data_IF_709332796534
#
_entry.id   IF_709332796534
#
_cell.length_a   1.000
_cell.length_b   1.000
_cell.length_c   1.000
_cell.angle_alpha   90.00
_cell.angle_beta   90.00
_cell.angle_gamma   90.00
#
_symmetry.space_group_name_H-M   'P 1'
#
loop_
_entity.id
_entity.type
_entity.pdbx_description
1 polymer ?
#
# COMPACT_ATOMS: atom_id res chain seq x y z
N UNK A 1 17.69 32.09 -0.05
CA UNK A 1 18.12 31.06 -1.25
C UNK A 1 18.26 29.81 -1.06
N UNK A 2 17.21 28.99 -1.57
CA UNK A 2 17.51 27.30 -1.48
C UNK A 2 18.98 27.08 -2.12
N UNK A 3 18.63 27.25 -3.06
CA UNK A 3 19.81 26.84 -4.54
C UNK A 3 20.26 27.73 -5.24
N UNK A 4 21.98 27.98 -5.38
CA UNK A 4 22.16 29.15 -5.82
C UNK A 4 22.37 29.80 -7.40
N UNK A 5 21.81 28.93 -8.45
CA UNK A 5 21.23 29.62 -9.55
C UNK A 5 19.21 28.88 -9.95
N UNK A 6 19.02 29.13 -8.67
CA UNK A 6 17.29 29.16 -8.80
C UNK A 6 16.64 30.19 -8.25
N UNK A 7 15.12 30.43 -9.52
CA UNK A 7 15.37 32.49 -9.60
C UNK A 7 13.38 31.52 -8.96
N UNK A 8 12.92 32.01 -8.24
CA UNK A 8 11.75 31.86 -8.30
C UNK A 8 10.74 33.42 -8.20
N UNK A 9 9.80 33.00 -9.63
CA UNK A 9 9.14 34.47 -9.92
C UNK A 9 7.65 34.62 -9.98
N UNK A 10 7.49 35.39 -8.81
CA UNK A 10 5.91 35.59 -9.17
C UNK A 10 4.90 36.40 -9.87
N UNK A 11 4.03 36.59 -10.16
CA UNK A 11 3.38 37.39 -11.28
C UNK A 11 2.09 37.13 -10.90
N UNK A 12 1.04 38.64 -11.31
CA UNK A 12 -0.61 38.47 -10.59
C UNK A 12 -1.30 38.33 -11.80
N UNK A 13 -0.64 37.89 -12.60
CA UNK A 13 -1.76 36.59 -13.80
C UNK A 13 -2.33 35.26 -13.49
N UNK A 14 -1.68 35.03 -12.30
CA UNK A 14 -1.92 33.50 -12.17
C UNK A 14 -2.25 33.84 -10.74
N UNK A 15 -3.48 32.72 -9.81
CA UNK A 15 -4.47 32.78 -8.52
C UNK A 15 -2.78 31.77 -8.37
N UNK A 16 -2.27 32.21 -6.80
CA UNK A 16 -1.36 31.08 -5.64
C UNK A 16 -1.68 29.49 -6.30
N UNK A 17 -2.76 29.28 -6.33
CA UNK A 17 -3.40 27.86 -6.34
C UNK A 17 -4.10 27.23 -8.17
N UNK A 18 -3.07 28.23 -8.93
CA UNK A 18 -4.20 27.69 -10.12
C UNK A 18 -3.88 26.34 -10.74
N UNK A 19 -4.74 25.40 -10.79
CA UNK A 19 -4.51 23.98 -11.84
C UNK A 19 -3.51 23.89 -13.27
N UNK A 20 -4.29 25.46 -13.73
CA UNK A 20 -3.91 25.85 -14.89
C UNK A 20 -2.89 26.44 -15.19
N UNK A 21 -1.92 26.40 -16.56
CA UNK A 21 -0.78 27.05 -16.86
C UNK A 21 -0.88 28.37 -17.46
N UNK A 22 -0.17 29.37 -17.43
CA UNK A 22 -0.41 30.44 -17.92
C UNK A 22 0.72 30.85 -19.10
N UNK A 23 0.43 29.94 -20.03
CA UNK A 23 1.07 29.82 -21.44
C UNK A 23 2.07 30.89 -22.27
N UNK A 24 0.90 32.18 -22.10
CA UNK A 24 1.70 33.69 -22.95
C UNK A 24 2.70 33.95 -21.82
N UNK A 25 2.96 33.77 -20.67
CA UNK A 25 4.35 34.47 -19.70
C UNK A 25 5.52 33.46 -20.17
N UNK A 26 4.97 32.28 -20.18
CA UNK A 26 6.01 31.40 -19.94
C UNK A 26 7.05 30.98 -21.27
N UNK A 27 6.52 31.24 -22.10
CA UNK A 27 6.83 31.61 -23.68
C UNK A 27 7.81 32.63 -23.74
N UNK A 28 8.14 33.32 -22.99
CA UNK A 28 8.84 34.77 -23.06
C UNK A 28 10.41 33.87 -22.29
N UNK A 29 10.27 33.57 -21.24
CA UNK A 29 11.23 32.93 -20.58
C UNK A 29 11.82 31.68 -20.96
N UNK A 30 10.92 30.88 -21.97
CA UNK A 30 11.54 29.77 -22.54
C UNK A 30 12.06 30.36 -23.78
N UNK A 31 12.15 31.48 -23.90
CA UNK A 31 12.74 31.94 -24.95
C UNK A 31 14.27 32.50 -24.79
N UNK A 32 14.25 32.56 -23.61
CA UNK A 32 15.64 33.44 -22.94
C UNK A 32 16.88 32.32 -23.28
N UNK A 33 18.43 33.37 -24.06
CA UNK A 33 19.64 31.95 -24.20
C UNK A 33 19.80 31.46 -22.97
N UNK A 34 19.94 32.35 -21.54
CA UNK A 34 20.35 31.66 -20.43
C UNK A 34 19.53 31.17 -19.36
N UNK A 35 18.26 30.13 -19.89
CA UNK A 35 17.08 29.73 -19.28
C UNK A 35 17.65 28.24 -19.54
N UNK A 36 18.43 27.93 -19.06
CA UNK A 36 18.51 26.32 -19.37
C UNK A 36 17.27 25.12 -19.38
N UNK A 37 16.10 25.53 -17.87
CA UNK A 37 15.18 24.98 -17.73
C UNK A 37 14.05 25.90 -17.35
N UNK A 38 12.57 25.75 -17.17
CA UNK A 38 11.66 26.32 -16.69
C UNK A 38 10.17 25.25 -16.28
N UNK A 39 9.87 25.53 -15.41
CA UNK A 39 8.90 24.43 -14.83
C UNK A 39 7.79 25.50 -14.18
N UNK A 40 6.11 25.26 -14.08
CA UNK A 40 5.80 26.16 -13.56
C UNK A 40 5.08 25.19 -12.58
N UNK A 41 5.26 26.07 -11.21
CA UNK A 41 4.68 25.30 -10.46
C UNK A 41 3.02 25.60 -10.58
N UNK A 42 2.20 24.43 -10.42
CA UNK A 42 0.71 24.41 -10.81
C UNK A 42 0.40 23.22 -9.44
N UNK A 43 -0.84 23.62 -9.14
CA UNK A 43 -1.31 22.54 -7.71
C UNK A 43 -1.23 21.38 -8.48
N UNK A 44 -0.84 20.53 -7.69
CA UNK A 44 -1.42 19.40 -8.43
C UNK A 44 -3.28 18.85 -8.00
N UNK A 45 -3.68 18.29 -8.39
CA UNK A 45 -4.49 17.80 -7.77
C UNK A 45 -4.87 16.89 -6.70
N UNK A 46 -4.69 17.12 -5.64
CA UNK A 46 -4.82 16.03 -4.19
C UNK A 46 -6.12 15.07 -4.57
N UNK A 47 -6.09 13.76 -5.08
CA UNK A 47 -7.19 13.06 -4.55
C UNK A 47 -6.22 12.37 -3.72
N UNK A 48 -7.46 12.03 -2.09
CA UNK A 48 -7.18 11.47 -1.12
C UNK A 48 -6.75 10.15 -1.41
N UNK A 49 -5.37 9.86 -1.22
CA UNK A 49 -4.71 8.43 -1.47
C UNK A 49 -4.88 7.46 -0.77
N UNK A 50 -5.67 7.82 0.22
CA UNK A 50 -6.20 7.06 1.28
C UNK A 50 -7.66 6.79 1.59
N UNK A 51 -8.46 6.70 0.57
CA UNK A 51 -9.88 5.81 0.40
C UNK A 51 -9.47 4.43 0.59
N UNK A 52 -9.92 4.01 2.23
CA UNK A 52 -9.93 2.55 1.99
C UNK A 52 -11.13 2.19 1.07
N UNK A 53 -10.54 0.43 0.50
CA UNK A 53 -11.66 0.21 -0.22
C UNK A 53 -11.74 -1.00 0.75
N UNK A 54 -12.76 -1.95 0.47
CA UNK A 54 -13.16 -3.16 1.35
C UNK A 54 -12.79 -4.14 0.78
N UNK A 55 -12.09 -5.25 0.58
CA UNK A 55 -12.18 -6.37 0.02
C UNK A 55 -12.79 -7.06 -0.57
N UNK A 56 -12.55 -7.17 -1.99
CA UNK A 56 -13.54 -8.05 -2.44
C UNK A 56 -13.38 -9.07 -2.77
N UNK A 57 -12.98 -10.19 -1.72
CA UNK A 57 -12.86 -11.68 -1.78
C UNK A 57 -14.60 -12.20 -1.52
N UNK A 58 -14.44 -13.36 -2.83
CA UNK A 58 -16.31 -13.42 -2.18
C UNK A 58 -16.81 -14.06 -1.09
N UNK A 59 -15.75 -14.34 -0.29
CA UNK A 59 -15.92 -15.05 1.55
C UNK A 59 -15.63 -13.96 2.25
N UNK A 60 -15.64 -12.78 2.01
CA UNK A 60 -15.31 -11.69 2.89
C UNK A 60 -16.58 -11.26 3.39
N UNK A 61 -17.88 -11.52 3.14
CA UNK A 61 -18.83 -10.90 3.91
C UNK A 61 -20.07 -12.06 4.74
N UNK A 62 -18.54 -13.12 4.43
CA UNK A 62 -19.31 -14.02 5.47
C UNK A 62 -18.43 -14.01 7.18
N UNK A 63 -16.84 -13.42 6.83
CA UNK A 63 -16.36 -13.15 8.08
C UNK A 63 -16.36 -12.61 8.80
N UNK A 64 -18.00 -12.57 9.51
CA UNK A 64 -18.34 -11.77 10.51
C UNK A 64 -17.85 -10.87 11.54
N UNK A 65 -16.77 -11.53 12.06
CA UNK A 65 -15.67 -11.27 13.08
C UNK A 65 -14.92 -9.54 12.07
N UNK A 66 -14.48 -9.82 11.22
CA UNK A 66 -13.93 -8.64 10.52
C UNK A 66 -14.71 -7.17 10.73
N UNK A 67 -15.51 -7.61 9.98
CA UNK A 67 -16.66 -7.08 9.89
C UNK A 67 -18.22 -7.15 10.28
N UNK A 68 -18.78 -6.54 10.75
CA UNK A 68 -20.70 -6.69 11.30
C UNK A 68 -20.79 -5.57 11.25
N UNK A 69 -22.16 -5.33 10.62
CA UNK A 69 -23.75 -4.58 10.75
C UNK A 69 -23.59 -4.56 11.78
N UNK A 70 -23.90 -5.29 12.91
CA UNK A 70 -24.30 -5.64 14.48
C UNK A 70 -23.42 -4.90 15.36
N UNK A 71 -22.44 -4.48 15.50
CA UNK A 71 -21.12 -3.86 16.78
C UNK A 71 -20.50 -4.61 17.09
N UNK A 72 -20.57 -6.25 16.51
CA UNK A 72 -19.98 -7.55 17.20
C UNK A 72 -19.02 -7.71 16.13
N UNK A 73 -17.80 -7.43 16.14
CA UNK A 73 -16.98 -7.56 15.00
C UNK A 73 -15.22 -6.81 16.07
N UNK A 74 -14.47 -7.41 15.56
CA UNK A 74 -13.13 -6.69 15.97
C UNK A 74 -12.67 -5.72 15.52
N UNK A 75 -13.77 -4.56 15.17
CA UNK A 75 -13.28 -3.96 14.04
C UNK A 75 -12.39 -2.87 13.59
N UNK A 76 -12.17 -4.27 12.74
CA UNK A 76 -10.47 -4.09 11.89
C UNK A 76 -10.29 -3.19 10.65
N UNK A 77 -11.64 -3.15 10.36
CA UNK A 77 -12.06 -2.09 9.40
C UNK A 77 -11.38 -0.63 9.43
N UNK A 78 -11.27 -0.16 10.55
CA UNK A 78 -10.90 1.18 11.24
C UNK A 78 -9.63 1.22 11.69
N UNK A 79 -8.65 0.18 11.65
CA UNK A 79 -7.46 -0.11 10.99
C UNK A 79 -6.93 -0.35 9.96
N UNK A 80 -7.58 -1.42 8.84
CA UNK A 80 -7.50 -0.79 7.68
C UNK A 80 -7.51 0.72 7.22
N UNK A 81 -9.01 1.46 7.05
CA UNK A 81 -9.21 2.97 6.99
C UNK A 81 -7.67 3.72 7.81
N UNK A 82 -7.10 3.52 8.66
CA UNK A 82 -5.92 4.37 8.86
C UNK A 82 -5.45 3.46 8.19
N UNK A 83 -4.75 2.74 7.03
CA UNK A 83 -3.79 2.38 6.26
C UNK A 83 -2.68 1.40 6.74
N UNK A 84 -3.38 0.73 8.26
CA UNK A 84 -2.41 -0.46 9.05
C UNK A 84 -3.39 -1.78 8.33
N UNK A 85 -2.23 -2.95 7.83
CA UNK A 85 -3.15 -4.09 7.36
C UNK A 85 -1.88 -5.08 7.44
N UNK A 86 -1.04 -4.81 8.17
CA UNK A 86 0.06 -5.95 8.64
C UNK A 86 1.32 -5.83 7.72
N UNK A 87 1.50 -4.71 7.04
CA UNK A 87 2.81 -4.74 6.04
C UNK A 87 3.75 -4.46 6.83
N UNK A 88 4.96 -5.28 6.48
CA UNK A 88 6.06 -5.48 6.98
C UNK A 88 6.48 -6.35 8.68
N UNK A 89 4.96 -6.74 9.06
CA UNK A 89 4.76 -7.74 9.88
C UNK A 89 5.10 -9.17 9.64
N UNK A 90 6.15 -9.95 10.23
CA UNK A 90 6.00 -11.47 10.43
C UNK A 90 5.22 -12.20 11.27
N UNK A 91 4.43 -13.35 10.95
CA UNK A 91 4.14 -14.26 12.00
C UNK A 91 3.93 -15.36 11.83
N UNK A 92 4.31 -16.47 12.57
CA UNK A 92 4.51 -18.12 12.43
C UNK A 92 3.65 -18.64 13.44
N UNK A 93 2.82 -19.62 13.02
CA UNK A 93 2.09 -20.26 13.02
C UNK A 93 2.53 -21.60 13.44
N UNK A 94 2.52 -22.06 14.74
CA UNK A 94 2.92 -23.10 15.70
C UNK A 94 1.78 -24.55 15.39
N UNK A 95 1.77 -25.20 14.79
CA UNK A 95 0.79 -26.07 14.48
C UNK A 95 0.97 -27.36 13.83
N UNK A 96 0.35 -28.04 13.31
CA UNK A 96 0.42 -29.08 11.88
C UNK A 96 1.23 -28.61 10.91
N UNK A 97 1.26 -27.64 10.40
CA UNK A 97 1.75 -27.33 9.13
C UNK A 97 1.35 -25.95 8.45
N UNK A 98 1.51 -25.51 7.26
CA UNK A 98 0.83 -24.78 6.40
C UNK A 98 1.20 -25.18 5.18
N UNK A 99 0.00 -25.43 4.42
CA UNK A 99 0.08 -25.43 2.81
C UNK A 99 0.43 -24.05 2.20
N UNK A 100 2.24 -23.63 2.09
CA UNK A 100 2.63 -22.75 1.41
C UNK A 100 1.98 -22.42 0.63
N UNK A 101 1.45 -23.71 -0.47
CA UNK A 101 0.99 -22.73 -2.16
C UNK A 101 -0.94 -22.77 -1.99
N UNK A 102 -1.40 -22.55 -0.81
CA UNK A 102 -2.54 -22.34 -1.02
C UNK A 102 -2.77 -21.06 -1.56
N UNK A 103 -3.81 -20.64 -2.65
CA UNK A 103 -3.81 -19.76 -3.48
C UNK A 103 -3.92 -18.08 -2.63
N UNK A 104 -4.48 -18.52 -1.40
CA UNK A 104 -4.97 -17.50 -0.32
C UNK A 104 -3.82 -17.06 0.56
N UNK A 105 -2.69 -17.96 0.54
CA UNK A 105 -1.60 -17.69 1.41
C UNK A 105 -0.41 -17.72 0.88
N UNK A 106 -0.05 -18.11 -0.80
CA UNK A 106 1.33 -18.63 -1.34
C UNK A 106 1.79 -16.83 -1.42
N UNK A 107 1.03 -16.04 -1.77
CA UNK A 107 1.73 -14.69 -1.67
C UNK A 107 2.06 -13.75 -0.43
N UNK A 108 1.29 -13.96 0.45
CA UNK A 108 2.37 -13.47 1.93
C UNK A 108 2.73 -14.31 2.84
N UNK A 109 3.55 -16.05 2.28
CA UNK A 109 3.83 -17.06 3.02
C UNK A 109 5.89 -16.56 2.98
N UNK A 110 6.34 -16.53 4.29
CA UNK A 110 7.70 -16.76 4.36
C UNK A 110 8.09 -17.76 4.62
N UNK A 111 9.04 -18.52 3.97
CA UNK A 111 9.95 -19.30 4.21
C UNK A 111 11.22 -19.28 5.39
N UNK A 112 10.92 -17.67 5.80
CA UNK A 112 12.04 -17.63 6.84
C UNK A 112 11.39 -17.17 8.50
N UNK A 113 9.93 -17.75 7.99
CA UNK A 113 9.00 -17.74 9.58
C UNK A 113 8.66 -19.52 9.21
N UNK A 114 9.30 -20.43 9.07
CA UNK A 114 8.72 -21.59 8.67
C UNK A 114 9.85 -22.71 8.92
N UNK A 115 9.00 -23.88 9.42
CA UNK A 115 10.44 -24.48 9.52
C UNK A 115 9.35 -26.03 10.17
N UNK A 116 9.72 -27.42 9.77
CA UNK A 116 9.10 -28.96 10.21
C UNK A 116 9.97 -29.16 11.17
N UNK A 117 9.37 -28.80 12.72
CA UNK A 117 10.46 -29.69 13.67
C UNK A 117 9.94 -31.53 13.47
N UNK A 118 9.16 -31.84 13.54
CA UNK A 118 8.51 -33.30 13.17
C UNK A 118 9.63 -33.95 12.41
N UNK A 119 10.09 -33.56 11.05
CA UNK A 119 11.28 -34.05 9.63
C UNK A 119 12.14 -33.59 10.05
N UNK A 120 12.54 -32.57 11.28
CA UNK A 120 13.69 -31.48 11.53
C UNK A 120 14.20 -31.08 9.63
N UNK A 121 12.99 -30.46 9.07
CA UNK A 121 13.59 -29.47 7.48
C UNK A 121 12.59 -28.60 7.30
N UNK A 122 12.96 -27.69 6.49
CA UNK A 122 12.88 -26.02 6.12
C UNK A 122 11.09 -26.07 5.24
N UNK A 123 10.27 -27.21 5.35
CA UNK A 123 9.43 -27.81 4.47
C UNK A 123 7.96 -28.01 5.53
N UNK A 124 7.39 -26.53 6.05
CA UNK A 124 6.21 -27.07 6.71
C UNK A 124 4.93 -27.52 6.17
N UNK A 125 4.83 -28.21 5.22
CA UNK A 125 3.73 -28.50 4.10
C UNK A 125 3.24 -29.73 5.08
N UNK A 126 1.96 -29.57 5.34
CA UNK A 126 1.29 -30.41 5.80
C UNK A 126 0.96 -31.72 5.51
N UNK A 127 1.14 -33.22 6.12
CA UNK A 127 1.14 -34.14 6.12
C UNK A 127 -0.49 -34.23 6.09
N UNK A 128 -1.02 -34.81 4.16
CA UNK A 128 -2.24 -35.08 4.32
C UNK A 128 -2.81 -36.72 4.57
N UNK A 129 -2.29 -37.58 5.96
CA UNK A 129 -2.74 -38.58 6.79
C UNK A 129 -4.27 -38.46 6.74
N UNK A 130 -4.80 -40.15 7.06
CA UNK A 130 -6.36 -39.71 7.23
C UNK A 130 -7.04 -39.72 9.12
N UNK A 131 -5.39 -39.45 9.99
CA UNK A 131 -5.81 -39.42 11.28
C UNK A 131 -5.64 -37.51 11.55
N UNK A 132 -5.44 -36.73 10.47
CA UNK A 132 -4.96 -35.55 11.10
C UNK A 132 -3.86 -35.22 12.22
N UNK A 133 -3.31 -36.21 12.08
CA UNK A 133 -2.04 -36.01 13.30
C UNK A 133 -1.02 -35.48 13.07
N UNK A 134 -0.34 -34.90 14.17
CA UNK A 134 1.06 -35.05 14.06
C UNK A 134 1.79 -35.65 14.87
N UNK A 135 2.78 -36.30 14.04
CA UNK A 135 3.65 -37.34 14.00
C UNK A 135 4.66 -36.59 13.34
#
# INVERSE_FOLDING_TARGET
QIFGDYYHFWHRGVTKRSLSPHRPRHSRLQREPQVQWLEQQVAKRRTKRDVYQEPTDPKFPQQWYLSGVTQRDLNVKAAWAQGYTGHGIVVSILDDGIEKNHPDLAGNYDPGASFDVNDQDPDPQPRYTQMNDNR
#
